data_IF_292907428174
#
_entry.id   IF_292907428174
#
_cell.length_a   1.000
_cell.length_b   1.000
_cell.length_c   1.000
_cell.angle_alpha   90.00
_cell.angle_beta   90.00
_cell.angle_gamma   90.00
#
_symmetry.space_group_name_H-M   'P 1'
#
loop_
_entity.id
_entity.type
_entity.pdbx_description
1 polymer ?
#
# COMPACT_ATOMS: atom_id res chain seq x y z
N UNK A 1 42.13 -50.09 4.63
CA UNK A 1 41.65 -49.23 5.50
C UNK A 1 42.02 -47.39 4.21
N UNK A 2 41.94 -46.99 3.65
CA UNK A 2 42.15 -46.08 2.75
C UNK A 2 41.68 -44.56 3.70
N UNK A 3 42.67 -43.91 4.42
CA UNK A 3 42.32 -42.46 5.04
C UNK A 3 42.65 -41.40 3.36
N UNK A 4 41.61 -41.01 3.14
CA UNK A 4 40.92 -40.21 2.01
C UNK A 4 40.78 -38.68 2.66
N UNK A 5 42.20 -38.24 2.52
CA UNK A 5 42.02 -36.72 3.20
C UNK A 5 41.89 -35.74 2.27
N UNK A 6 40.92 -35.16 2.05
CA UNK A 6 40.28 -34.67 1.20
C UNK A 6 41.52 -32.67 1.38
N UNK A 7 41.85 -32.41 0.62
CA UNK A 7 42.71 -31.10 0.52
C UNK A 7 42.18 -29.64 0.77
N UNK A 8 42.47 -28.64 1.70
CA UNK A 8 41.99 -27.65 2.14
C UNK A 8 40.82 -27.04 1.56
N UNK A 9 41.44 -26.93 0.20
CA UNK A 9 40.38 -26.19 -0.88
C UNK A 9 38.90 -26.60 -1.04
N UNK A 10 39.12 -28.33 -0.85
CA UNK A 10 37.78 -28.87 -1.33
C UNK A 10 36.76 -29.25 -0.74
N UNK A 11 37.48 -28.91 1.01
CA UNK A 11 36.45 -28.60 1.80
C UNK A 11 35.61 -27.15 1.82
N UNK A 12 36.98 -26.21 2.20
CA UNK A 12 36.44 -24.43 1.89
C UNK A 12 34.96 -24.77 0.82
N UNK A 13 35.40 -25.12 -0.62
CA UNK A 13 34.42 -25.24 -1.22
C UNK A 13 33.09 -26.10 -1.37
N UNK A 14 33.44 -27.06 -0.67
CA UNK A 14 32.15 -28.03 -0.14
C UNK A 14 31.40 -26.97 0.50
N UNK A 15 32.06 -26.43 1.99
CA UNK A 15 31.58 -25.53 3.14
C UNK A 15 30.48 -24.39 2.16
N UNK A 16 31.24 -23.40 1.26
CA UNK A 16 30.60 -22.00 0.35
C UNK A 16 29.42 -23.12 -0.38
N UNK A 17 29.40 -24.15 -0.91
CA UNK A 17 27.98 -24.83 -1.74
C UNK A 17 26.86 -25.35 -0.50
N UNK A 18 27.51 -25.60 1.10
CA UNK A 18 26.51 -25.86 1.94
C UNK A 18 25.62 -24.61 2.55
N UNK A 19 26.38 -23.50 2.72
CA UNK A 19 26.27 -22.30 3.35
C UNK A 19 25.29 -21.22 1.79
N UNK A 20 25.29 -21.45 0.72
CA UNK A 20 24.75 -21.36 -0.31
C UNK A 20 23.22 -21.71 -0.37
N UNK A 21 23.17 -23.52 -0.26
CA UNK A 21 22.20 -24.34 -0.15
C UNK A 21 20.93 -23.99 0.85
N UNK A 22 21.74 -23.59 2.14
CA UNK A 22 20.80 -22.76 3.31
C UNK A 22 20.20 -21.82 3.16
N UNK A 23 21.15 -20.97 1.86
CA UNK A 23 20.35 -19.36 2.05
C UNK A 23 19.11 -19.03 1.22
N UNK A 24 19.48 -20.38 0.25
CA UNK A 24 18.19 -20.45 -0.96
C UNK A 24 17.41 -20.84 -0.46
N UNK A 25 16.70 -21.96 0.82
CA UNK A 25 15.91 -22.41 1.86
C UNK A 25 15.47 -21.05 2.79
N UNK A 26 15.99 -19.62 3.20
CA UNK A 26 15.33 -18.64 4.20
C UNK A 26 14.84 -17.76 2.71
N UNK A 27 14.88 -17.89 1.57
CA UNK A 27 14.19 -17.16 0.39
C UNK A 27 12.75 -17.81 -0.20
N UNK A 28 12.60 -18.86 0.43
CA UNK A 28 11.34 -19.56 0.06
C UNK A 28 10.36 -19.24 0.81
N UNK A 29 9.98 -17.47 1.24
CA UNK A 29 8.49 -17.15 1.48
C UNK A 29 7.44 -18.33 0.89
N UNK A 30 6.82 -19.11 1.34
CA UNK A 30 5.88 -19.74 0.72
C UNK A 30 4.48 -19.10 0.03
N UNK A 31 4.80 -19.02 -1.42
CA UNK A 31 3.79 -17.86 -2.07
C UNK A 31 2.31 -18.67 -1.58
N UNK A 32 2.10 -18.04 -0.26
CA UNK A 32 0.63 -18.05 0.46
C UNK A 32 0.01 -16.80 -0.66
N UNK A 33 -0.33 -17.28 -2.12
CA UNK A 33 -1.37 -16.36 -2.59
C UNK A 33 -2.22 -16.90 -1.71
N UNK A 34 -2.64 -15.67 -0.76
CA UNK A 34 -3.68 -15.13 0.10
C UNK A 34 -4.38 -14.15 -1.00
N UNK A 35 -4.56 -14.85 -1.73
CA UNK A 35 -6.16 -14.55 -2.93
C UNK A 35 -6.87 -13.65 -1.45
N UNK A 36 -7.54 -12.40 -2.12
CA UNK A 36 -8.30 -11.35 -0.91
C UNK A 36 -9.36 -12.28 -0.22
N UNK A 37 -9.06 -12.72 0.93
CA UNK A 37 -10.16 -13.29 1.68
C UNK A 37 -11.49 -12.74 1.43
N UNK A 38 -12.32 -13.66 0.90
CA UNK A 38 -13.29 -13.11 0.77
C UNK A 38 -14.59 -12.97 2.14
N UNK A 39 -13.74 -13.72 3.32
CA UNK A 39 -14.04 -12.59 4.48
C UNK A 39 -14.28 -10.99 4.54
N UNK A 40 -15.29 -10.45 4.27
CA UNK A 40 -15.14 -8.84 4.35
C UNK A 40 -15.40 -8.43 6.01
N UNK A 41 -14.74 -8.06 6.52
CA UNK A 41 -15.15 -7.24 7.70
C UNK A 41 -15.67 -5.76 7.42
N UNK A 42 -16.12 -5.58 6.63
CA UNK A 42 -17.24 -4.43 6.62
C UNK A 42 -16.82 -3.64 7.91
N UNK A 43 -15.80 -3.31 8.58
CA UNK A 43 -16.18 -1.84 8.85
C UNK A 43 -16.87 -0.80 8.97
N UNK A 44 -17.45 -0.26 10.25
CA UNK A 44 -17.87 1.28 10.18
C UNK A 44 -16.64 2.40 9.86
N UNK A 45 -16.87 3.42 9.21
CA UNK A 45 -16.13 4.48 9.52
C UNK A 45 -16.08 5.25 10.83
N UNK A 46 -15.16 5.31 11.63
CA UNK A 46 -14.71 5.68 12.17
C UNK A 46 -15.53 7.00 12.53
N UNK A 47 -16.26 8.69 13.48
CA UNK A 47 -16.05 9.66 12.91
C UNK A 47 -15.06 10.68 12.06
N UNK A 48 -14.22 10.40 13.04
CA UNK A 48 -12.71 10.71 12.30
C UNK A 48 -12.76 10.52 10.90
N UNK A 49 -12.57 9.04 10.76
CA UNK A 49 -12.26 8.64 9.70
C UNK A 49 -13.20 9.35 8.71
N UNK A 50 -14.45 9.36 8.53
CA UNK A 50 -15.76 9.79 7.90
C UNK A 50 -15.25 11.18 7.99
N UNK A 51 -14.57 12.28 8.44
CA UNK A 51 -14.81 13.79 8.86
C UNK A 51 -13.30 13.81 7.69
N UNK A 52 -12.55 12.74 7.52
CA UNK A 52 -11.26 12.93 7.37
C UNK A 52 -10.81 12.49 5.39
N UNK A 53 -12.25 11.57 5.45
CA UNK A 53 -12.70 11.06 3.69
C UNK A 53 -13.81 12.23 3.45
N UNK A 54 -14.40 13.15 4.18
CA UNK A 54 -14.99 14.20 3.83
C UNK A 54 -14.07 15.33 3.19
N UNK A 55 -13.19 15.53 3.93
CA UNK A 55 -11.82 16.36 3.77
C UNK A 55 -10.61 16.25 2.79
N UNK A 56 -10.73 15.13 2.57
CA UNK A 56 -10.13 14.32 1.33
C UNK A 56 -10.85 14.58 0.09
N UNK A 57 -12.31 14.36 -0.02
CA UNK A 57 -13.24 14.66 -0.96
C UNK A 57 -13.16 16.03 -1.55
N UNK A 58 -12.87 16.91 -0.67
CA UNK A 58 -12.88 18.84 -1.07
C UNK A 58 -11.64 18.98 -1.47
N UNK A 59 -10.76 18.14 -1.21
CA UNK A 59 -9.11 18.62 -1.65
C UNK A 59 -9.50 18.14 -3.68
N UNK A 60 -9.94 17.03 -3.28
CA UNK A 60 -9.88 16.75 -4.95
C UNK A 60 -11.26 17.37 -5.46
N UNK A 61 -11.81 17.91 -5.33
CA UNK A 61 -12.99 18.55 -5.94
C UNK A 61 -13.01 19.69 -6.58
N UNK A 62 -11.67 21.00 -5.33
CA UNK A 62 -11.83 21.82 -5.76
C UNK A 62 -9.89 22.06 -6.39
N UNK A 63 -9.69 20.54 -6.75
CA UNK A 63 -8.24 20.75 -7.36
C UNK A 63 -6.94 20.96 -6.92
N UNK A 64 -7.21 21.22 -5.56
CA UNK A 64 -6.27 21.21 -4.81
C UNK A 64 -4.93 20.49 -4.57
N UNK A 65 -3.83 20.65 -5.69
CA UNK A 65 -3.14 19.44 -5.59
C UNK A 65 -2.49 19.41 -4.46
N UNK A 66 -1.43 20.90 -3.93
CA UNK A 66 -0.88 20.93 -2.91
C UNK A 66 -1.44 20.51 -1.58
N UNK A 67 -2.96 20.35 -1.61
CA UNK A 67 -3.47 20.34 -0.46
C UNK A 67 -3.59 18.76 -0.69
N UNK A 68 -3.73 18.44 -1.16
CA UNK A 68 -3.55 16.63 -1.72
C UNK A 68 -2.12 16.28 -1.25
N UNK A 69 -1.26 16.67 -1.74
CA UNK A 69 0.10 16.29 -1.20
C UNK A 69 0.42 16.41 -0.03
N UNK A 70 0.20 17.80 0.77
CA UNK A 70 0.03 18.53 2.26
C UNK A 70 -0.42 17.09 3.00
N UNK A 71 -1.51 16.11 2.83
CA UNK A 71 -2.30 15.37 3.18
C UNK A 71 -1.93 13.80 3.01
N UNK A 72 -0.51 13.92 2.70
CA UNK A 72 0.06 12.37 2.18
C UNK A 72 1.27 12.41 3.23
N UNK A 73 1.62 11.15 3.61
CA UNK A 73 2.78 10.97 4.62
C UNK A 73 4.23 11.84 3.79
N UNK A 74 4.89 12.47 4.40
CA UNK A 74 6.54 12.86 4.16
C UNK A 74 7.13 12.18 3.03
N UNK A 75 7.36 10.73 3.55
CA UNK A 75 7.90 9.60 2.70
C UNK A 75 7.11 9.04 1.36
N UNK A 76 6.13 9.14 1.26
CA UNK A 76 4.98 9.58 0.03
C UNK A 76 4.73 10.27 -0.98
N UNK A 77 4.92 11.87 -0.27
CA UNK A 77 4.81 12.70 -0.76
C UNK A 77 5.91 13.18 -2.20
N UNK A 78 6.97 12.37 -2.52
CA UNK A 78 7.44 12.35 -3.78
C UNK A 78 6.65 11.81 -4.77
N UNK A 79 6.01 10.59 -4.60
CA UNK A 79 5.71 10.06 -4.91
C UNK A 79 4.12 10.87 -5.62
N UNK A 80 3.41 11.00 -4.69
CA UNK A 80 2.39 12.01 -4.82
C UNK A 80 2.52 13.35 -5.90
N UNK A 81 3.68 13.86 -5.81
CA UNK A 81 4.39 14.88 -6.74
C UNK A 81 4.32 14.69 -8.20
N UNK A 82 4.90 12.94 -8.33
CA UNK A 82 4.77 12.82 -9.48
C UNK A 82 3.54 12.07 -10.07
N UNK A 83 3.11 11.52 -9.21
CA UNK A 83 2.10 10.89 -10.29
C UNK A 83 0.54 11.46 -10.01
N UNK A 84 0.20 12.89 -9.53
CA UNK A 84 -0.83 13.56 -9.23
C UNK A 84 -0.91 14.30 -10.33
N UNK A 85 -2.38 14.49 -11.68
CA UNK A 85 -2.30 14.93 -12.33
C UNK A 85 -2.24 16.69 -12.20
N UNK A 86 -1.20 17.69 -12.98
CA UNK A 86 -1.76 18.67 -12.71
C UNK A 86 -3.36 19.39 -13.10
N UNK A 87 -3.83 18.96 -14.13
CA UNK A 87 -5.09 19.58 -14.48
C UNK A 87 -6.63 19.59 -13.16
N UNK A 88 -6.71 20.57 -13.34
CA UNK A 88 -7.40 20.43 -11.46
C UNK A 88 -9.21 20.02 -12.20
N UNK A 89 -9.20 19.60 -13.54
CA UNK A 89 -10.63 19.14 -13.76
C UNK A 89 -10.04 17.55 -13.86
N UNK A 90 -8.91 16.63 -14.27
CA UNK A 90 -8.82 15.46 -13.58
C UNK A 90 -9.45 15.10 -11.93
N UNK A 91 -8.20 16.10 -11.31
CA UNK A 91 -8.45 15.64 -9.62
C UNK A 91 -10.08 15.91 -9.70
N UNK A 92 -10.59 16.51 -10.05
CA UNK A 92 -12.53 16.87 -9.80
C UNK A 92 -12.70 15.50 -9.84
N UNK A 93 -12.53 15.02 -11.41
CA UNK A 93 -13.25 14.08 -11.51
C UNK A 93 -12.45 12.81 -10.65
N UNK A 94 -11.82 12.60 -10.36
CA UNK A 94 -11.46 11.72 -9.12
C UNK A 94 -12.30 12.17 -7.62
N UNK A 95 -12.11 13.81 -7.32
CA UNK A 95 -13.59 14.01 -6.00
C UNK A 95 -14.77 13.52 -6.44
N UNK A 96 -15.13 13.84 -7.47
CA UNK A 96 -16.25 13.33 -7.79
C UNK A 96 -16.83 11.89 -7.82
N UNK A 97 -15.74 10.86 -8.25
CA UNK A 97 -15.53 9.48 -7.82
C UNK A 97 -15.89 9.40 -6.76
N UNK A 98 -15.19 10.12 -6.22
CA UNK A 98 -14.48 9.52 -4.44
C UNK A 98 -16.17 10.18 -3.43
N UNK A 99 -16.39 11.16 -4.19
CA UNK A 99 -17.86 11.00 -3.27
C UNK A 99 -19.14 10.11 -3.64
N UNK A 100 -19.00 9.09 -4.53
CA UNK A 100 -19.49 7.93 -4.84
C UNK A 100 -19.13 6.66 -4.30
N UNK A 101 -17.47 6.84 -3.49
CA UNK A 101 -16.63 5.85 -3.15
C UNK A 101 -17.92 4.39 -2.01
N UNK A 102 -17.21 3.57 -2.51
CA UNK A 102 -17.63 1.83 -1.94
C UNK A 102 -16.53 1.89 -0.50
N UNK A 103 -17.06 1.62 0.48
CA UNK A 103 -16.13 1.29 1.43
C UNK A 103 -15.97 -0.53 1.46
N UNK A 104 -14.58 -0.87 1.31
CA UNK A 104 -14.25 -1.88 1.26
C UNK A 104 -13.71 -2.77 2.18
N UNK A 105 -13.28 -1.58 3.52
CA UNK A 105 -12.69 -1.97 4.51
C UNK A 105 -12.33 -0.67 5.44
N UNK A 106 -12.48 -0.75 6.94
CA UNK A 106 -12.16 -0.20 7.42
C UNK A 106 -11.92 -0.67 8.41
N UNK A 107 -10.25 -0.07 9.73
CA UNK A 107 -10.05 -0.89 10.33
C UNK A 107 -9.61 0.53 11.30
N UNK A 108 -8.81 0.12 12.60
CA UNK A 108 -8.16 1.44 13.51
C UNK A 108 -7.25 2.44 12.65
N UNK A 109 -6.47 1.83 11.98
CA UNK A 109 -5.43 2.22 11.48
C UNK A 109 -5.29 2.76 9.63
N UNK A 110 -6.62 1.76 9.33
CA UNK A 110 -6.20 1.83 8.12
C UNK A 110 -7.66 1.69 7.42
N UNK A 111 -8.06 2.63 6.44
CA UNK A 111 -9.43 2.27 6.03
C UNK A 111 -8.97 2.01 3.92
N UNK A 112 -9.98 1.32 3.13
CA UNK A 112 -9.89 1.05 1.65
C UNK A 112 -11.13 1.59 1.04
N UNK A 113 -11.38 2.13 0.16
CA UNK A 113 -12.50 2.56 -1.14
C UNK A 113 -12.19 1.85 -1.88
N UNK A 114 -13.27 1.64 -2.90
CA UNK A 114 -13.40 1.50 -4.26
C UNK A 114 -14.02 2.68 -4.90
N UNK A 115 -13.67 3.50 -5.81
CA UNK A 115 -13.88 4.61 -6.51
C UNK A 115 -14.22 3.88 -7.94
N UNK A 116 -15.21 4.57 -8.95
CA UNK A 116 -15.45 4.04 -9.99
C UNK A 116 -14.62 5.74 -10.79
N UNK A 117 -14.30 5.52 -12.13
CA UNK A 117 -13.68 6.60 -12.96
C UNK A 117 -13.72 5.72 -14.22
N UNK A 118 -14.60 6.60 -15.40
CA UNK A 118 -15.27 6.22 -16.48
C UNK A 118 -15.31 4.69 -16.95
N UNK A 119 -16.10 4.27 -15.96
CA UNK A 119 -16.21 2.91 -16.08
C UNK A 119 -15.14 1.77 -15.30
N UNK A 120 -14.17 2.45 -14.81
CA UNK A 120 -12.89 1.69 -14.59
C UNK A 120 -13.21 1.69 -12.77
N UNK A 121 -12.66 0.32 -12.07
CA UNK A 121 -12.35 0.63 -10.81
C UNK A 121 -11.35 0.49 -10.09
N UNK A 122 -10.98 1.69 -9.01
CA UNK A 122 -9.86 2.00 -8.65
C UNK A 122 -10.02 1.84 -7.27
N UNK A 123 -8.68 1.98 -6.04
CA UNK A 123 -8.70 1.83 -4.67
C UNK A 123 -7.89 2.87 -4.41
N UNK A 124 -8.53 3.33 -3.67
CA UNK A 124 -8.34 4.79 -2.68
C UNK A 124 -8.46 4.28 -0.82
N UNK A 125 -6.66 4.55 -0.64
CA UNK A 125 -6.37 4.25 1.07
C UNK A 125 -6.57 5.27 1.89
N UNK A 126 -6.45 5.70 3.01
CA UNK A 126 -6.26 6.38 4.45
C UNK A 126 -6.26 5.43 5.59
N UNK A 127 -5.04 6.22 6.13
CA UNK A 127 -4.50 5.79 7.10
C UNK A 127 -3.89 6.47 8.31
N UNK A 128 -3.76 6.18 9.29
CA UNK A 128 -3.31 6.97 10.50
C UNK A 128 -2.33 5.95 11.06
N UNK A 129 -1.34 6.70 12.31
CA UNK A 129 0.02 6.38 12.89
C UNK A 129 -0.19 6.13 14.00
N UNK A 130 -1.60 5.92 14.44
CA UNK A 130 -1.54 5.94 15.89
C UNK A 130 -1.87 7.33 16.51
N UNK A 131 -1.59 8.31 16.02
CA UNK A 131 -1.76 9.25 16.39
C UNK A 131 -3.16 9.80 16.26
N UNK A 132 -4.07 9.63 15.91
CA UNK A 132 -5.60 10.08 15.06
C UNK A 132 -5.79 10.68 13.96
N UNK A 133 -4.46 11.38 13.42
CA UNK A 133 -4.49 11.92 12.19
C UNK A 133 -4.38 10.89 10.81
N UNK A 134 -5.65 10.91 10.41
CA UNK A 134 -5.59 10.21 9.16
C UNK A 134 -5.54 11.31 7.88
N UNK A 135 -4.45 10.30 7.00
CA UNK A 135 -3.84 11.04 6.26
C UNK A 135 -4.28 9.81 4.61
N UNK A 136 -3.81 10.46 3.18
CA UNK A 136 -3.94 9.76 2.10
C UNK A 136 -2.85 8.99 2.24
N UNK A 137 -3.17 7.65 1.78
CA UNK A 137 -1.97 6.64 1.87
C UNK A 137 -1.69 6.41 -0.17
N UNK A 138 -3.10 6.39 -0.99
CA UNK A 138 -2.89 6.06 -2.03
C UNK A 138 -4.13 6.64 -2.67
N UNK A 139 -4.17 7.12 -4.08
CA UNK A 139 -5.29 7.13 -4.84
C UNK A 139 -4.89 6.93 -6.25
#
# INVERSE_FOLDING_TARGET
>A
MSKFSFPRNIRLYLFGVMLAVITLNFTNCPEKVSGPSNENPTGVETPALKSFSKTAENFFLEGKRDSIIANTYPEFSVVAQDYLPNDPAILKKFGEALTKKKLLYAGELYAEYEITIDGKRYTVAFGQSGDGVWKIVRF
#
